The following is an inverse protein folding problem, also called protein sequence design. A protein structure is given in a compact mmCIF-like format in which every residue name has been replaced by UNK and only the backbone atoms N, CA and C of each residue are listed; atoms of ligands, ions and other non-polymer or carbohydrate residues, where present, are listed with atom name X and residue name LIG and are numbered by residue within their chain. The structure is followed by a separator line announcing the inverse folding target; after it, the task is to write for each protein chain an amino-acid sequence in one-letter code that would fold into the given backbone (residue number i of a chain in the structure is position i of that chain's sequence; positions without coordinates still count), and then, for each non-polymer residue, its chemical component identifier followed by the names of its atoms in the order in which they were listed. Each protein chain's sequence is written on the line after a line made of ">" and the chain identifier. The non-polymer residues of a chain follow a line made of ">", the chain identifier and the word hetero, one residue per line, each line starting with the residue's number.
data_IF_288661554523
#
_entry.id   IF_288661554523
#
_cell.length_a   1.000
_cell.length_b   1.000
_cell.length_c   1.000
_cell.angle_alpha   90.00
_cell.angle_beta   90.00
_cell.angle_gamma   90.00
#
_symmetry.space_group_name_H-M   'P 1'
#
loop_
_entity.id
_entity.type
_entity.pdbx_description
1 polymer ?
#
# COMPACT_ATOMS: atom_id res chain seq x y z
N UNK A 1 23.48 -36.01 -14.15
CA UNK A 1 22.20 -35.98 -14.39
C UNK A 1 21.64 -36.41 -13.53
N UNK A 2 22.14 -37.70 -12.71
CA UNK A 2 21.39 -38.31 -11.14
C UNK A 2 21.57 -36.85 -10.01
N UNK A 3 22.49 -35.85 -10.30
CA UNK A 3 22.36 -35.16 -9.07
C UNK A 3 21.39 -34.01 -9.43
N UNK A 4 21.41 -33.96 -10.76
CA UNK A 4 20.46 -32.74 -11.03
C UNK A 4 19.19 -32.55 -10.93
N UNK A 5 18.67 -33.71 -11.14
CA UNK A 5 17.17 -33.99 -10.91
C UNK A 5 17.13 -34.09 -9.36
N UNK A 6 17.89 -34.53 -8.69
CA UNK A 6 17.77 -34.33 -7.43
C UNK A 6 17.68 -33.11 -6.51
N UNK A 7 18.80 -32.20 -7.44
CA UNK A 7 18.62 -31.07 -7.07
C UNK A 7 17.35 -29.67 -7.08
N UNK A 8 16.87 -30.29 -8.56
CA UNK A 8 15.34 -29.60 -9.23
C UNK A 8 14.55 -29.62 -8.32
N UNK A 9 14.00 -31.29 -7.72
CA UNK A 9 13.07 -31.67 -6.50
C UNK A 9 12.96 -30.95 -5.19
N UNK A 10 14.72 -30.45 -5.06
CA UNK A 10 14.93 -29.58 -3.61
C UNK A 10 14.23 -28.68 -3.43
N UNK A 11 14.11 -27.31 -4.71
CA UNK A 11 14.00 -26.02 -5.25
C UNK A 11 12.38 -25.86 -5.12
N UNK A 12 11.84 -27.36 -5.82
CA UNK A 12 10.47 -27.19 -5.90
C UNK A 12 9.28 -26.67 -4.97
N UNK A 13 9.98 -27.44 -3.67
CA UNK A 13 9.08 -26.71 -2.14
C UNK A 13 9.68 -25.51 -1.86
N UNK A 14 10.35 -24.52 -2.59
CA UNK A 14 10.29 -23.09 -1.46
C UNK A 14 9.19 -22.32 -2.72
N UNK A 15 8.54 -22.71 -3.66
CA UNK A 15 7.73 -22.24 -5.11
C UNK A 15 6.49 -22.55 -4.21
N UNK A 16 5.91 -23.17 -3.48
CA UNK A 16 4.28 -23.54 -3.95
C UNK A 16 3.13 -22.53 -2.83
N UNK A 17 4.00 -21.33 -1.90
CA UNK A 17 3.05 -20.87 -1.56
C UNK A 17 4.02 -19.44 -1.69
N UNK A 18 4.21 -18.08 -2.60
CA UNK A 18 4.78 -17.14 -2.51
C UNK A 18 3.81 -16.27 -1.40
N UNK A 19 3.58 -16.19 -0.72
CA UNK A 19 2.69 -15.19 0.14
C UNK A 19 4.16 -14.42 1.03
N UNK A 20 4.05 -12.82 1.23
CA UNK A 20 5.17 -12.60 1.79
C UNK A 20 4.59 -11.98 2.87
N UNK A 21 4.86 -12.52 3.95
CA UNK A 21 5.08 -12.49 5.53
C UNK A 21 6.35 -11.32 5.48
N UNK A 22 5.65 -9.95 5.97
CA UNK A 22 7.16 -8.91 6.64
C UNK A 22 7.07 -9.42 8.26
N UNK A 23 7.86 -9.72 8.92
CA UNK A 23 7.12 -9.24 10.56
C UNK A 23 6.17 -10.64 10.92
N UNK A 24 5.79 -11.47 10.17
CA UNK A 24 5.04 -12.93 10.55
C UNK A 24 5.53 -13.63 9.68
N UNK A 25 5.49 -15.18 10.67
CA UNK A 25 5.69 -16.26 9.83
C UNK A 25 4.23 -17.07 9.37
N UNK A 26 2.88 -16.24 10.07
CA UNK A 26 1.69 -16.82 9.77
C UNK A 26 1.12 -15.58 8.70
N UNK A 27 0.95 -15.15 7.73
CA UNK A 27 0.42 -14.26 6.87
C UNK A 27 -1.03 -14.41 6.82
N UNK A 28 -1.55 -13.43 7.24
CA UNK A 28 -2.94 -13.46 6.99
C UNK A 28 -3.47 -13.30 5.11
N UNK A 29 -2.91 -12.90 4.61
CA UNK A 29 -3.13 -12.51 3.19
C UNK A 29 -1.86 -12.67 2.55
N UNK A 30 -1.76 -12.47 0.97
CA UNK A 30 -0.77 -12.24 0.00
C UNK A 30 0.26 -11.21 0.40
N UNK A 31 -0.19 -10.01 1.12
CA UNK A 31 0.93 -9.05 1.97
C UNK A 31 0.62 -8.83 3.15
N UNK A 32 1.30 -9.20 4.93
CA UNK A 32 1.24 -8.92 5.61
C UNK A 32 2.15 -8.29 6.45
N UNK A 33 1.97 -7.29 6.56
CA UNK A 33 3.15 -6.66 7.21
C UNK A 33 2.66 -6.28 9.26
N UNK A 34 3.72 -7.78 9.78
CA UNK A 34 2.84 -6.98 11.61
C UNK A 34 4.39 -8.22 12.03
N UNK A 35 4.00 -7.38 13.42
CA UNK A 35 4.72 -8.34 14.61
C UNK A 35 4.08 -9.12 15.30
N UNK A 36 4.42 -10.25 15.94
CA UNK A 36 4.09 -11.12 16.90
C UNK A 36 3.73 -10.21 18.14
N UNK A 37 4.17 -9.35 18.25
CA UNK A 37 4.06 -8.44 19.88
C UNK A 37 3.50 -7.37 18.70
N UNK A 38 3.21 -6.15 19.88
CA UNK A 38 2.53 -4.63 19.30
C UNK A 38 3.55 -4.43 18.56
N UNK A 39 3.37 -3.80 16.76
CA UNK A 39 3.77 -3.50 16.23
C UNK A 39 4.17 -1.82 16.33
N UNK A 40 5.41 -1.29 16.63
CA UNK A 40 5.43 0.47 16.79
C UNK A 40 5.85 0.69 15.27
N UNK A 41 5.92 0.07 14.57
CA UNK A 41 6.39 0.60 12.89
C UNK A 41 5.23 0.97 12.02
N UNK A 42 4.64 2.09 11.94
CA UNK A 42 3.86 2.04 10.62
C UNK A 42 4.28 1.71 9.26
N UNK A 43 3.31 1.57 7.89
CA UNK A 43 3.58 1.85 6.80
C UNK A 43 3.85 3.41 6.30
N UNK A 44 4.82 3.53 5.94
CA UNK A 44 5.38 4.77 5.35
C UNK A 44 4.92 4.64 3.59
N UNK A 45 3.55 5.25 3.16
CA UNK A 45 3.12 5.26 1.66
C UNK A 45 4.24 6.38 0.90
N UNK A 46 4.50 6.14 -0.55
CA UNK A 46 4.88 7.30 -1.52
C UNK A 46 4.03 8.26 -1.80
N UNK A 47 4.70 9.36 -1.51
CA UNK A 47 4.32 11.21 -0.85
C UNK A 47 4.64 11.75 -2.19
N UNK A 48 3.51 12.51 -2.45
CA UNK A 48 3.74 13.73 -3.41
C UNK A 48 2.74 15.07 -3.14
N UNK A 49 2.98 16.09 -3.48
CA UNK A 49 2.13 17.40 -3.58
C UNK A 49 1.30 17.25 -4.72
N UNK A 50 1.06 16.29 -5.91
CA UNK A 50 0.37 16.32 -6.95
C UNK A 50 0.00 14.90 -7.05
N UNK A 51 -1.17 14.47 -7.37
CA UNK A 51 -1.94 13.21 -7.71
C UNK A 51 -1.19 12.84 -9.39
N UNK A 52 -1.41 13.48 -10.00
CA UNK A 52 -0.39 13.41 -11.45
C UNK A 52 1.09 13.28 -11.85
N UNK A 53 1.77 13.43 -10.45
CA UNK A 53 3.21 12.88 -10.17
C UNK A 53 3.17 11.69 -9.78
N UNK A 54 2.18 10.78 -9.68
CA UNK A 54 2.07 9.64 -9.04
C UNK A 54 1.50 8.39 -10.43
N UNK A 55 2.99 7.56 -11.00
CA UNK A 55 3.23 7.21 -12.49
C UNK A 55 2.98 5.57 -12.13
N UNK A 56 2.50 4.81 -12.49
CA UNK A 56 3.34 3.02 -12.83
C UNK A 56 4.18 3.43 -13.51
N UNK A 57 5.16 3.08 -12.54
CA UNK A 57 6.57 2.46 -12.77
C UNK A 57 7.16 1.56 -14.06
N UNK A 58 6.26 0.91 -14.40
CA UNK A 58 6.31 0.00 -15.69
C UNK A 58 6.06 0.65 -17.06
N UNK A 59 4.89 1.35 -17.03
CA UNK A 59 4.54 2.20 -18.31
C UNK A 59 4.79 3.92 -18.38
N UNK A 60 5.35 4.35 -16.94
CA UNK A 60 5.00 5.68 -17.10
C UNK A 60 4.39 6.67 -16.77
N UNK A 61 2.88 5.63 -17.06
CA UNK A 61 1.22 6.08 -16.69
C UNK A 61 0.25 6.54 -15.88
N UNK A 62 -0.89 6.69 -16.13
CA UNK A 62 -1.81 6.32 -14.98
C UNK A 62 -1.29 5.07 -14.24
N UNK A 63 -0.99 5.39 -12.66
CA UNK A 63 -1.58 4.01 -12.11
C UNK A 63 -2.12 2.82 -12.18
N UNK A 64 -2.11 1.58 -11.55
CA UNK A 64 -3.30 0.55 -11.58
C UNK A 64 -4.56 0.79 -10.33
N UNK A 65 -5.69 0.51 -10.99
CA UNK A 65 -6.74 0.75 -9.48
C UNK A 65 -6.14 -0.04 -8.11
N UNK A 66 -6.15 0.63 -7.18
CA UNK A 66 -5.74 -0.22 -6.08
C UNK A 66 -4.73 0.54 -4.84
N UNK A 67 -3.84 1.22 -6.53
CA UNK A 67 -2.92 2.34 -5.95
C UNK A 67 -2.85 3.38 -4.91
N UNK A 68 -2.28 3.26 -3.60
CA UNK A 68 -2.57 4.46 -2.44
C UNK A 68 -1.10 5.44 -2.59
N UNK A 69 -1.34 6.63 -2.23
CA UNK A 69 -0.25 7.45 -1.80
C UNK A 69 -0.72 8.47 -0.86
N UNK A 70 -0.25 8.56 -0.30
CA UNK A 70 0.38 10.35 0.86
C UNK A 70 0.09 11.44 0.20
N UNK A 71 -1.14 12.10 -0.10
CA UNK A 71 -0.91 13.38 -0.70
C UNK A 71 -0.44 14.45 0.14
N UNK A 72 0.75 14.97 -0.08
CA UNK A 72 1.09 16.12 1.01
C UNK A 72 0.69 17.43 0.98
N UNK A 73 0.18 17.70 0.16
CA UNK A 73 -0.81 19.02 -0.03
C UNK A 73 -1.84 18.90 0.64
N UNK A 74 -2.68 18.28 0.53
CA UNK A 74 -4.15 18.05 1.38
C UNK A 74 -3.75 16.83 2.83
N UNK A 75 -2.68 16.90 3.11
CA UNK A 75 -2.52 15.88 4.35
C UNK A 75 -3.49 14.69 4.44
N UNK A 76 -3.46 13.66 3.47
CA UNK A 76 -4.46 12.65 3.61
C UNK A 76 -4.07 11.77 2.74
N UNK A 77 -4.80 10.36 2.89
CA UNK A 77 -4.33 9.63 2.05
C UNK A 77 -5.21 9.08 1.07
N UNK A 78 -4.95 9.14 -0.43
CA UNK A 78 -5.71 9.01 -1.83
C UNK A 78 -5.59 7.28 -1.99
N UNK A 79 -6.70 6.94 -2.87
CA UNK A 79 -6.80 5.74 -4.02
C UNK A 79 -6.93 5.96 -5.13
N UNK A 80 -6.31 5.85 -6.31
CA UNK A 80 -6.92 5.08 -7.48
C UNK A 80 -7.91 4.38 -7.57
N UNK A 81 -9.07 4.89 -8.06
CA UNK A 81 -10.45 3.87 -8.46
C UNK A 81 -10.00 3.39 -9.41
N UNK A 82 -10.92 2.35 -9.38
CA UNK A 82 -10.95 1.75 -10.92
C UNK A 82 -11.90 2.57 -11.77
N UNK A 83 -12.15 3.97 -11.79
CA UNK A 83 -12.30 4.88 -12.35
C UNK A 83 -11.52 5.74 -13.00
N UNK A 84 -10.31 5.02 -13.28
CA UNK A 84 -9.28 6.14 -13.29
C UNK A 84 -8.57 7.40 -12.90
N UNK A 85 -9.34 7.64 -11.69
CA UNK A 85 -9.45 8.90 -10.96
C UNK A 85 -9.10 8.61 -9.94
N UNK A 86 -8.44 9.98 -9.33
CA UNK A 86 -8.14 9.41 -7.91
C UNK A 86 -9.42 10.10 -6.81
N UNK A 87 -9.39 9.29 -5.54
CA UNK A 87 -10.34 9.64 -4.25
C UNK A 87 -10.01 10.76 -3.65
N UNK A 88 -11.10 11.66 -3.27
CA UNK A 88 -11.14 12.84 -2.45
C UNK A 88 -9.73 12.02 -1.35
N UNK A 89 -9.44 13.02 -0.41
CA UNK A 89 -9.32 12.06 0.70
C UNK A 89 -9.82 11.35 1.52
N UNK A 90 -9.19 10.22 1.99
CA UNK A 90 -9.94 9.30 2.71
C UNK A 90 -10.59 10.13 4.41
N UNK A 91 -11.75 10.36 4.88
CA UNK A 91 -12.42 10.84 5.58
C UNK A 91 -12.15 10.13 6.91
N UNK A 92 -11.74 10.51 8.01
CA UNK A 92 -12.02 10.19 9.19
C UNK A 92 -13.18 9.45 9.69
N UNK A 93 -14.31 10.86 9.41
CA UNK A 93 -16.06 10.58 9.78
C UNK A 93 -16.53 11.00 8.35
N UNK A 94 -16.60 9.94 7.62
CA UNK A 94 -18.00 10.66 6.51
C UNK A 94 -18.96 10.81 6.62
N UNK A 95 -19.40 10.59 7.47
CA UNK A 95 -20.86 10.82 7.92
C UNK A 95 -21.05 12.56 8.82
N UNK A 96 -20.05 13.63 9.06
CA UNK A 96 -20.14 14.82 9.45
C UNK A 96 -20.17 15.51 7.90
N UNK A 97 -21.53 16.51 7.46
CA UNK A 97 -21.62 17.44 6.39
C UNK A 97 -20.02 18.36 6.31
N UNK A 98 -19.67 18.91 5.66
CA UNK A 98 -18.55 19.76 5.57
C UNK A 98 -19.15 21.09 6.25
N UNK A 99 -18.75 21.06 7.42
CA UNK A 99 -19.16 22.30 8.26
C UNK A 99 -17.50 23.33 8.02
N UNK A 100 -17.33 24.52 7.00
CA UNK A 100 -16.14 25.13 6.58
C UNK A 100 -15.83 26.05 7.64
N UNK A 101 -15.78 25.75 8.95
CA UNK A 101 -15.50 26.16 9.94
C UNK A 101 -14.58 25.38 10.90
N UNK A 102 -13.20 25.55 10.94
CA UNK A 102 -12.08 25.11 11.45
C UNK A 102 -11.50 26.63 12.25
N UNK A 103 -11.86 26.94 13.03
CA UNK A 103 -11.01 28.30 13.43
C UNK A 103 -9.01 27.65 13.31
N UNK A 104 -8.77 28.29 12.92
CA UNK A 104 -6.94 28.14 12.92
C UNK A 104 -6.92 28.14 14.04
N UNK A 105 -5.95 27.52 14.67
CA UNK A 105 -5.20 27.68 15.92
C UNK A 105 -3.49 27.88 15.64
N UNK A 106 -3.32 29.15 15.43
CA UNK A 106 -1.70 29.25 15.31
C UNK A 106 -1.03 28.89 17.00
N UNK A 107 0.43 28.77 16.51
CA UNK A 107 0.74 28.83 17.87
C UNK A 107 0.97 29.88 18.50
#
# INVERSE_FOLDING_TARGET
>A
MKNLFSLLLLFTNICIFAQIGIGTSTPRGALDINSPTESIAGLVLPSNLDATNIKNPETNNNPVPGTIFYDIKNSCIRLYKQTNTWSDCFCEDCSKPINPTIPIITP
#
